data_IF_499868266572
#
_entry.id   IF_499868266572
#
_cell.length_a   1.000
_cell.length_b   1.000
_cell.length_c   1.000
_cell.angle_alpha   90.00
_cell.angle_beta   90.00
_cell.angle_gamma   90.00
#
_symmetry.space_group_name_H-M   'P 1'
#
loop_
_entity.id
_entity.type
_entity.pdbx_description
1 polymer ?
#
# COMPACT_ATOMS: atom_id res chain seq x y z
N UNK A 1 -88.12 -58.31 28.11
CA UNK A 1 -88.19 -58.85 26.74
C UNK A 1 -88.53 -57.34 26.27
N UNK A 2 -87.92 -57.27 25.25
CA UNK A 2 -86.71 -58.23 24.11
C UNK A 2 -85.73 -57.21 23.11
N UNK A 3 -85.00 -58.02 22.81
CA UNK A 3 -83.65 -57.36 22.61
C UNK A 3 -82.86 -56.09 21.18
N UNK A 4 -81.89 -55.70 21.42
CA UNK A 4 -81.22 -54.86 20.57
C UNK A 4 -81.43 -54.78 19.02
N UNK A 5 -81.50 -54.45 17.86
CA UNK A 5 -79.65 -53.91 17.17
C UNK A 5 -79.36 -53.13 17.49
N UNK A 6 -77.75 -53.11 17.96
CA UNK A 6 -77.14 -51.40 17.23
C UNK A 6 -76.91 -51.62 15.97
N UNK A 7 -77.13 -50.36 14.93
CA UNK A 7 -75.62 -50.02 14.33
C UNK A 7 -76.70 -48.46 13.82
N UNK A 8 -75.91 -47.19 13.39
CA UNK A 8 -74.72 -47.20 13.79
C UNK A 8 -74.71 -45.56 13.67
N UNK A 9 -73.94 -44.90 14.60
CA UNK A 9 -73.54 -43.13 13.85
C UNK A 9 -72.11 -43.30 13.91
N UNK A 10 -71.40 -44.17 13.06
CA UNK A 10 -69.90 -44.49 12.64
C UNK A 10 -69.19 -44.03 11.61
N UNK A 11 -70.52 -43.32 10.75
CA UNK A 11 -69.96 -43.08 9.08
C UNK A 11 -69.53 -41.60 9.59
N UNK A 12 -70.24 -40.50 9.71
CA UNK A 12 -69.50 -39.53 9.81
C UNK A 12 -68.34 -39.21 10.68
N UNK A 13 -68.40 -40.03 11.80
CA UNK A 13 -66.83 -39.95 12.68
C UNK A 13 -65.28 -40.34 11.54
N UNK A 14 -66.41 -41.65 10.57
CA UNK A 14 -64.92 -42.28 10.39
C UNK A 14 -64.42 -41.40 8.98
N UNK A 15 -65.28 -40.71 8.35
CA UNK A 15 -65.40 -39.67 6.97
C UNK A 15 -64.27 -38.97 7.42
N UNK A 16 -64.69 -38.15 8.66
CA UNK A 16 -63.40 -37.14 9.18
C UNK A 16 -62.24 -37.75 9.74
N UNK A 17 -62.14 -38.82 10.38
CA UNK A 17 -60.73 -39.50 10.70
C UNK A 17 -59.90 -39.51 9.03
N UNK A 18 -60.60 -40.50 8.34
CA UNK A 18 -60.33 -40.64 6.84
C UNK A 18 -59.33 -39.16 6.27
N UNK A 19 -60.29 -38.01 6.23
CA UNK A 19 -60.11 -36.77 5.54
C UNK A 19 -58.76 -36.61 6.25
N UNK A 20 -58.62 -36.70 7.91
CA UNK A 20 -56.80 -35.93 8.11
C UNK A 20 -55.94 -36.99 7.75
N UNK A 21 -56.16 -38.00 7.42
CA UNK A 21 -54.89 -39.17 7.34
C UNK A 21 -54.54 -39.01 5.88
N UNK A 22 -55.52 -38.58 5.15
CA UNK A 22 -55.32 -38.28 3.50
C UNK A 22 -54.91 -36.90 3.75
N UNK A 23 -54.76 -36.11 4.21
CA UNK A 23 -54.20 -34.96 4.63
C UNK A 23 -52.92 -34.90 4.74
N UNK A 24 -52.43 -35.94 5.91
CA UNK A 24 -51.16 -36.08 6.21
C UNK A 24 -50.16 -36.58 5.14
N UNK A 25 -51.03 -37.76 4.90
CA UNK A 25 -50.02 -38.41 3.18
C UNK A 25 -49.93 -37.23 2.32
N UNK A 26 -50.92 -36.29 2.21
CA UNK A 26 -50.68 -35.57 1.03
C UNK A 26 -49.53 -34.31 1.33
N UNK A 27 -49.07 -33.93 2.13
CA UNK A 27 -48.28 -33.31 2.97
C UNK A 27 -46.70 -33.73 2.74
N UNK A 28 -46.47 -35.37 2.61
CA UNK A 28 -45.07 -35.52 3.10
C UNK A 28 -44.43 -36.37 1.29
N UNK A 29 -45.32 -36.35 0.23
CA UNK A 29 -44.85 -37.00 -0.74
C UNK A 29 -44.26 -35.48 -2.15
N UNK A 30 -43.40 -36.26 -3.02
CA UNK A 30 -43.16 -35.11 -3.83
C UNK A 30 -44.09 -34.85 -5.01
N UNK A 31 -44.26 -33.99 -5.06
CA UNK A 31 -45.11 -33.38 -6.06
C UNK A 31 -45.86 -34.23 -7.61
N UNK A 32 -45.44 -35.16 -8.12
CA UNK A 32 -45.88 -35.89 -8.53
C UNK A 32 -46.83 -37.06 -8.31
N UNK A 33 -46.03 -37.47 -7.09
CA UNK A 33 -47.46 -37.88 -5.81
C UNK A 33 -48.44 -37.67 -5.64
N UNK A 34 -48.50 -36.20 -5.10
CA UNK A 34 -49.43 -35.41 -4.50
C UNK A 34 -50.50 -35.58 -5.68
N UNK A 35 -50.11 -35.77 -7.29
CA UNK A 35 -50.80 -34.95 -8.21
C UNK A 35 -52.09 -36.37 -8.08
N UNK A 36 -51.01 -37.08 -8.04
CA UNK A 36 -51.78 -39.12 -8.15
C UNK A 36 -52.87 -39.25 -7.12
N UNK A 37 -52.86 -38.27 -5.90
CA UNK A 37 -53.12 -38.97 -5.01
C UNK A 37 -54.58 -37.99 -4.92
N UNK A 38 -54.47 -36.81 -4.96
CA UNK A 38 -55.60 -36.01 -5.76
C UNK A 38 -56.82 -36.33 -6.96
N UNK A 39 -55.87 -37.05 -7.74
CA UNK A 39 -56.93 -37.61 -8.82
C UNK A 39 -57.63 -38.90 -8.19
N UNK A 40 -56.65 -39.78 -7.69
CA UNK A 40 -57.17 -41.01 -6.66
C UNK A 40 -58.33 -40.47 -5.81
N UNK A 41 -58.88 -39.83 -4.98
CA UNK A 41 -59.04 -39.11 -3.92
C UNK A 41 -60.63 -38.09 -4.72
N UNK A 42 -60.13 -37.47 -5.59
CA UNK A 42 -61.58 -37.22 -6.38
C UNK A 42 -62.55 -38.42 -7.41
N UNK A 43 -61.68 -39.58 -7.55
CA UNK A 43 -62.31 -40.81 -8.40
C UNK A 43 -63.07 -41.31 -7.41
N UNK A 44 -62.27 -41.43 -5.91
CA UNK A 44 -62.83 -42.03 -4.82
C UNK A 44 -63.99 -41.30 -4.22
N UNK A 45 -64.51 -39.95 -4.62
CA UNK A 45 -65.55 -39.18 -3.87
C UNK A 45 -66.46 -39.68 -4.59
N UNK A 46 -66.25 -39.29 -6.15
CA UNK A 46 -67.04 -39.55 -7.03
C UNK A 46 -68.12 -40.92 -7.12
N UNK A 47 -66.81 -41.79 -6.92
CA UNK A 47 -67.54 -43.28 -6.35
C UNK A 47 -68.81 -43.34 -5.51
N UNK A 48 -68.60 -42.77 -4.15
CA UNK A 48 -69.41 -42.60 -3.03
C UNK A 48 -70.44 -41.71 -3.46
N UNK A 49 -70.59 -41.03 -4.66
CA UNK A 49 -71.58 -39.81 -4.62
C UNK A 49 -72.47 -40.78 -5.46
N UNK A 50 -72.02 -41.80 -6.65
CA UNK A 50 -72.57 -42.51 -7.23
C UNK A 50 -73.18 -43.94 -6.28
N UNK A 51 -72.24 -44.27 -5.47
CA UNK A 51 -72.62 -45.18 -4.82
C UNK A 51 -73.90 -45.32 -3.85
N UNK A 52 -73.74 -43.92 -3.33
CA UNK A 52 -74.90 -43.28 -2.10
C UNK A 52 -76.41 -42.94 -2.95
N UNK A 53 -76.44 -43.22 -4.25
CA UNK A 53 -77.57 -42.92 -4.99
C UNK A 53 -78.17 -41.33 -4.76
N UNK A 54 -77.22 -40.48 -5.07
CA UNK A 54 -77.72 -39.23 -4.53
C UNK A 54 -78.75 -38.42 -6.41
N UNK A 55 -78.21 -39.31 -7.12
CA UNK A 55 -78.92 -39.60 -8.50
C UNK A 55 -80.28 -40.18 -8.43
N UNK A 56 -80.46 -41.26 -7.36
CA UNK A 56 -81.65 -41.66 -7.41
C UNK A 56 -83.21 -40.93 -6.59
N UNK A 57 -82.22 -40.33 -5.42
CA UNK A 57 -82.98 -39.37 -4.59
C UNK A 57 -83.84 -38.27 -5.72
N UNK A 58 -83.24 -37.30 -6.35
CA UNK A 58 -83.59 -36.37 -7.32
C UNK A 58 -84.62 -36.97 -8.33
N UNK A 59 -85.94 -37.58 -8.58
CA UNK A 59 -86.49 -38.36 -8.89
C UNK A 59 -87.12 -37.15 -10.35
N UNK A 60 -87.02 -38.09 -11.30
CA UNK A 60 -88.49 -38.22 -12.11
C UNK A 60 -88.84 -37.12 -13.15
N UNK A 61 -88.60 -36.45 -14.09
CA UNK A 61 -88.80 -35.43 -14.87
C UNK A 61 -87.93 -34.11 -15.51
N UNK A 62 -88.24 -34.57 -16.45
CA UNK A 62 -87.41 -32.81 -17.22
C UNK A 62 -86.02 -32.15 -16.74
N UNK A 63 -85.17 -32.12 -16.90
CA UNK A 63 -83.47 -31.70 -16.54
C UNK A 63 -82.77 -32.97 -16.26
N UNK A 64 -82.02 -34.08 -17.03
CA UNK A 64 -81.29 -34.96 -16.31
C UNK A 64 -79.73 -33.81 -15.58
N UNK A 65 -79.81 -32.19 -15.98
CA UNK A 65 -79.13 -31.73 -15.62
C UNK A 65 -78.32 -31.50 -13.90
N UNK A 66 -79.67 -31.65 -13.05
CA UNK A 66 -79.51 -31.10 -11.92
C UNK A 66 -78.67 -32.47 -10.83
N UNK A 67 -78.16 -33.03 -11.27
CA UNK A 67 -77.89 -34.35 -10.56
C UNK A 67 -76.14 -34.23 -10.91
N UNK A 68 -75.85 -33.43 -12.56
CA UNK A 68 -74.31 -33.31 -12.25
C UNK A 68 -73.80 -31.96 -11.61
N UNK A 69 -74.29 -31.09 -11.12
CA UNK A 69 -73.76 -30.04 -10.36
C UNK A 69 -72.48 -30.42 -9.24
N UNK A 70 -73.13 -31.31 -8.47
CA UNK A 70 -71.97 -31.51 -7.36
C UNK A 70 -70.83 -32.44 -8.09
N UNK A 71 -71.02 -33.10 -9.25
CA UNK A 71 -69.81 -33.94 -9.71
C UNK A 71 -68.97 -32.68 -10.14
N UNK A 72 -69.73 -31.90 -11.08
CA UNK A 72 -68.87 -30.91 -12.06
C UNK A 72 -68.01 -29.76 -10.60
N UNK A 73 -68.72 -29.58 -10.27
CA UNK A 73 -67.99 -28.47 -8.92
C UNK A 73 -66.76 -29.17 -8.34
N UNK A 74 -67.11 -30.40 -7.74
CA UNK A 74 -65.88 -31.39 -7.33
C UNK A 74 -64.65 -31.37 -8.33
N UNK A 75 -65.38 -32.06 -9.66
CA UNK A 75 -64.10 -31.85 -10.24
C UNK A 75 -63.72 -30.68 -10.90
N UNK A 76 -64.09 -29.44 -10.96
CA UNK A 76 -63.27 -28.12 -10.52
C UNK A 76 -62.47 -27.70 -9.61
N UNK A 77 -63.27 -28.36 -8.45
CA UNK A 77 -62.64 -28.39 -7.56
C UNK A 77 -60.85 -28.54 -7.44
N UNK A 78 -60.84 -30.43 -7.60
CA UNK A 78 -59.48 -31.72 -7.51
C UNK A 78 -58.82 -30.50 -9.04
N UNK A 79 -59.56 -30.20 -9.86
CA UNK A 79 -58.49 -29.60 -11.06
C UNK A 79 -57.65 -28.15 -10.23
N UNK A 80 -58.39 -27.39 -9.56
CA UNK A 80 -57.95 -26.08 -9.54
C UNK A 80 -56.57 -26.55 -8.59
N UNK A 81 -56.71 -27.20 -7.27
CA UNK A 81 -55.99 -28.15 -6.47
C UNK A 81 -54.91 -28.76 -7.27
N UNK A 82 -54.49 -29.35 -7.83
CA UNK A 82 -54.00 -29.96 -8.79
C UNK A 82 -53.06 -28.76 -9.38
N UNK A 83 -53.76 -28.13 -10.18
CA UNK A 83 -53.20 -27.02 -10.73
C UNK A 83 -52.38 -25.74 -9.71
N UNK A 84 -52.83 -25.58 -8.74
CA UNK A 84 -52.54 -24.59 -7.61
C UNK A 84 -51.07 -25.12 -6.96
N UNK A 85 -51.36 -27.01 -6.65
CA UNK A 85 -49.98 -27.41 -6.20
C UNK A 85 -49.12 -27.30 -7.49
N UNK A 86 -49.16 -27.54 -8.50
CA UNK A 86 -48.03 -27.42 -9.54
C UNK A 86 -47.81 -26.38 -9.70
N UNK A 87 -48.50 -25.46 -9.23
CA UNK A 87 -48.11 -23.60 -9.46
C UNK A 87 -46.43 -24.04 -7.98
N UNK A 88 -47.39 -23.66 -7.08
CA UNK A 88 -46.25 -24.10 -5.95
C UNK A 88 -45.65 -24.53 -5.97
N UNK A 89 -45.10 -26.07 -6.86
CA UNK A 89 -43.71 -26.82 -6.85
C UNK A 89 -43.00 -25.88 -7.78
N UNK A 90 -43.55 -25.58 -9.12
CA UNK A 90 -42.54 -24.34 -9.84
C UNK A 90 -41.85 -23.61 -8.96
N UNK A 91 -43.29 -22.43 -8.19
CA UNK A 91 -42.69 -21.62 -7.57
C UNK A 91 -41.59 -21.60 -6.74
N UNK A 92 -41.49 -22.86 -5.90
CA UNK A 92 -40.26 -23.13 -4.82
C UNK A 92 -38.94 -23.41 -5.71
N UNK A 93 -39.50 -24.14 -6.59
CA UNK A 93 -38.32 -24.65 -7.51
C UNK A 93 -37.60 -23.13 -7.97
N UNK A 94 -37.91 -22.07 -8.73
CA UNK A 94 -37.21 -21.26 -9.24
C UNK A 94 -37.18 -20.34 -7.72
N UNK A 95 -37.77 -20.13 -6.89
CA UNK A 95 -37.10 -19.58 -5.45
C UNK A 95 -35.75 -20.02 -5.32
N UNK A 96 -35.68 -21.37 -5.20
CA UNK A 96 -34.41 -22.31 -5.18
C UNK A 96 -33.77 -22.13 -5.94
N UNK A 97 -33.81 -21.88 -7.49
CA UNK A 97 -32.89 -21.15 -8.08
C UNK A 97 -32.02 -20.24 -8.43
N UNK A 98 -33.44 -19.09 -7.87
CA UNK A 98 -32.80 -17.73 -7.68
C UNK A 98 -31.90 -17.57 -6.49
N UNK A 99 -32.33 -18.07 -5.36
CA UNK A 99 -31.80 -17.92 -4.18
C UNK A 99 -30.14 -18.51 -4.54
N UNK A 100 -29.65 -19.68 -5.34
CA UNK A 100 -28.83 -20.19 -5.77
C UNK A 100 -28.09 -19.09 -6.50
N UNK A 101 -28.75 -18.84 -7.54
CA UNK A 101 -27.99 -17.83 -8.22
C UNK A 101 -27.56 -16.19 -7.77
N UNK A 102 -28.52 -15.55 -6.95
CA UNK A 102 -28.03 -14.63 -5.65
C UNK A 102 -26.61 -15.15 -4.81
N UNK A 103 -26.61 -15.89 -4.62
CA UNK A 103 -25.53 -16.35 -3.49
C UNK A 103 -23.81 -16.36 -4.62
N UNK A 104 -24.47 -17.14 -5.78
CA UNK A 104 -23.14 -16.92 -6.62
C UNK A 104 -23.14 -15.64 -7.24
N UNK A 105 -23.96 -14.55 -7.07
CA UNK A 105 -23.44 -13.21 -7.77
C UNK A 105 -23.12 -12.76 -6.17
N UNK A 106 -23.56 -13.15 -5.36
CA UNK A 106 -23.16 -12.40 -3.66
C UNK A 106 -21.41 -12.57 -3.55
N UNK A 107 -21.23 -13.67 -3.92
CA UNK A 107 -20.05 -13.94 -3.63
C UNK A 107 -19.35 -13.76 -4.89
N UNK A 108 -19.22 -13.64 -6.33
CA UNK A 108 -18.88 -13.44 -7.14
C UNK A 108 -18.51 -11.51 -6.78
N UNK A 109 -19.89 -10.98 -6.07
CA UNK A 109 -19.15 -9.88 -5.81
C UNK A 109 -18.51 -9.54 -4.62
N UNK A 110 -18.45 -9.81 -3.27
CA UNK A 110 -17.52 -10.38 -2.33
C UNK A 110 -16.14 -10.33 -2.96
N UNK A 111 -15.47 -10.83 -3.83
CA UNK A 111 -14.50 -11.19 -4.39
C UNK A 111 -14.28 -10.26 -5.04
N UNK A 112 -14.70 -9.21 -6.35
CA UNK A 112 -14.57 -8.51 -6.90
C UNK A 112 -14.02 -7.29 -5.30
N UNK A 113 -14.95 -7.06 -4.64
CA UNK A 113 -14.94 -5.99 -3.68
C UNK A 113 -13.42 -6.39 -2.82
N UNK A 114 -13.10 -7.35 -2.52
CA UNK A 114 -11.54 -7.61 -1.85
C UNK A 114 -10.96 -7.37 -2.79
N UNK A 115 -10.98 -7.55 -4.21
CA UNK A 115 -9.78 -7.87 -5.25
C UNK A 115 -9.47 -6.37 -5.03
N UNK A 116 -10.40 -4.85 -5.55
CA UNK A 116 -10.30 -4.25 -5.14
C UNK A 116 -9.99 -2.96 -4.53
N UNK A 117 -10.41 -3.56 -3.04
CA UNK A 117 -9.73 -3.16 -1.47
C UNK A 117 -8.15 -3.41 -1.37
N UNK A 118 -7.55 -4.53 -2.01
CA UNK A 118 -6.63 -4.77 -2.15
C UNK A 118 -5.78 -4.04 -3.19
N UNK A 119 -6.11 -3.72 -4.09
CA UNK A 119 -5.44 -2.47 -5.12
C UNK A 119 -5.00 -1.28 -4.55
N UNK A 120 -6.56 -1.22 -3.86
CA UNK A 120 -6.39 0.69 -3.13
C UNK A 120 -5.82 0.42 -2.06
N UNK A 121 -5.39 -0.17 -1.13
CA UNK A 121 -4.21 -0.63 0.12
C UNK A 121 -2.82 -0.89 -0.84
N UNK A 122 -2.55 -0.90 -2.08
CA UNK A 122 -1.42 -1.38 -2.49
C UNK A 122 -1.07 0.33 -2.81
N UNK A 123 -1.89 0.89 -3.70
CA UNK A 123 -2.05 2.64 -4.06
C UNK A 123 -1.86 3.59 -2.82
N UNK A 124 -2.27 3.48 -2.00
CA UNK A 124 -2.50 4.58 -0.98
C UNK A 124 -1.96 4.26 0.51
N UNK A 125 -1.67 4.90 0.91
CA UNK A 125 -2.23 4.37 2.68
C UNK A 125 -2.87 4.15 3.24
N UNK A 126 -2.68 3.17 4.18
CA UNK A 126 -4.21 2.60 5.01
C UNK A 126 -5.17 3.82 5.44
N UNK A 127 -5.10 4.84 5.73
CA UNK A 127 -5.45 6.30 6.51
C UNK A 127 -6.30 6.97 4.98
N UNK A 128 -5.48 7.08 4.13
CA UNK A 128 -5.86 7.53 3.17
C UNK A 128 -6.87 6.80 2.03
N UNK A 129 -6.95 5.38 2.02
CA UNK A 129 -7.77 4.26 1.71
C UNK A 129 -8.68 4.70 2.40
N UNK A 130 -8.89 4.61 3.60
CA UNK A 130 -10.18 4.19 4.28
C UNK A 130 -11.04 5.66 4.24
N UNK A 131 -10.30 6.35 3.95
CA UNK A 131 -11.12 8.22 3.59
C UNK A 131 -11.94 7.92 2.24
N UNK A 132 -11.11 7.36 1.21
CA UNK A 132 -11.71 7.30 0.11
C UNK A 132 -12.71 6.10 0.42
N UNK A 133 -12.54 5.05 0.69
CA UNK A 133 -13.51 4.02 0.94
C UNK A 133 -14.87 4.68 1.84
N UNK A 134 -14.62 5.28 2.85
CA UNK A 134 -15.83 5.73 3.61
C UNK A 134 -16.39 7.37 2.87
N UNK A 135 -16.10 8.06 1.96
CA UNK A 135 -16.25 9.11 1.02
C UNK A 135 -17.64 8.96 0.73
N UNK A 136 -18.30 9.82 0.39
CA UNK A 136 -19.33 9.78 -0.68
C UNK A 136 -18.46 9.82 -2.45
N UNK A 137 -18.93 8.57 -2.96
CA UNK A 137 -18.37 8.37 -4.38
C UNK A 137 -18.63 10.11 -5.34
N UNK A 138 -19.40 10.79 -4.74
CA UNK A 138 -19.55 12.28 -5.43
C UNK A 138 -19.16 12.95 -5.29
N UNK A 139 -18.31 13.22 -3.82
CA UNK A 139 -17.20 13.82 -3.23
C UNK A 139 -15.62 13.60 -3.97
N UNK A 140 -15.09 14.21 -5.17
CA UNK A 140 -14.54 13.73 -6.07
C UNK A 140 -13.38 15.45 -5.30
N UNK A 141 -13.76 15.50 -4.02
CA UNK A 141 -12.31 17.16 -3.80
C UNK A 141 -11.51 16.11 -3.73
N UNK A 142 -9.94 17.47 -3.80
CA UNK A 142 -8.87 16.63 -3.73
C UNK A 142 -8.42 16.56 -1.99
N UNK A 143 -8.10 15.00 -1.57
CA UNK A 143 -7.50 14.88 -0.68
C UNK A 143 -6.44 15.62 -0.10
N UNK A 144 -6.25 16.20 0.51
CA UNK A 144 -5.08 16.92 1.46
C UNK A 144 -4.98 16.77 3.61
N UNK A 145 -4.00 16.78 3.79
CA UNK A 145 -4.01 16.89 5.43
C UNK A 145 -2.42 17.52 5.49
N UNK A 146 -2.50 18.60 6.54
CA UNK A 146 -1.48 19.32 6.95
C UNK A 146 -0.93 18.83 8.47
N UNK A 147 0.75 18.60 8.30
CA UNK A 147 1.72 17.69 9.22
C UNK A 147 2.40 18.67 9.93
N UNK A 148 2.51 18.51 11.27
CA UNK A 148 3.26 19.96 11.35
C UNK A 148 4.91 19.77 12.11
N UNK A 149 4.87 18.13 12.12
CA UNK A 149 6.38 17.39 12.69
C UNK A 149 6.59 16.18 11.81
N UNK A 150 6.93 16.23 10.39
CA UNK A 150 7.15 14.72 10.14
C UNK A 150 8.86 14.84 9.55
N UNK A 151 9.27 13.48 9.77
CA UNK A 151 10.64 13.32 9.42
C UNK A 151 10.50 12.80 8.34
N UNK A 152 11.37 13.32 7.20
CA UNK A 152 12.00 12.76 5.88
C UNK A 152 13.09 12.48 5.78
N UNK A 153 13.13 11.30 4.95
CA UNK A 153 14.50 10.76 4.53
C UNK A 153 14.59 10.91 3.31
N UNK A 154 15.45 10.76 2.82
CA UNK A 154 16.11 10.76 0.83
C UNK A 154 17.20 10.00 1.09
N UNK A 155 17.22 8.26 0.84
CA UNK A 155 18.47 7.34 0.74
C UNK A 155 18.19 7.12 -0.58
N UNK A 156 19.89 7.33 -1.61
CA UNK A 156 20.23 7.56 -2.90
C UNK A 156 21.38 6.56 -2.90
N UNK A 157 21.13 5.42 -4.23
CA UNK A 157 22.59 4.80 -4.57
C UNK A 157 23.86 5.58 -5.66
N UNK A 158 24.80 6.20 -5.21
CA UNK A 158 24.88 7.73 -6.70
C UNK A 158 25.54 6.70 -7.31
N UNK A 159 26.35 5.83 -7.28
CA UNK A 159 27.14 4.80 -8.11
C UNK A 159 26.19 3.80 -8.85
N UNK A 160 25.13 4.12 -8.56
CA UNK A 160 24.33 3.09 -9.21
C UNK A 160 24.24 3.24 -10.71
N UNK A 161 24.24 5.03 -11.38
CA UNK A 161 23.88 5.20 -12.58
C UNK A 161 25.25 4.92 -13.02
N UNK A 162 26.28 4.86 -12.50
CA UNK A 162 27.53 4.30 -13.40
C UNK A 162 27.45 2.77 -14.21
N UNK A 163 26.83 1.90 -12.89
CA UNK A 163 26.73 0.87 -13.12
C UNK A 163 25.68 0.59 -14.06
N UNK A 164 24.59 1.19 -14.43
CA UNK A 164 23.66 1.31 -15.39
C UNK A 164 24.30 1.61 -16.38
N UNK A 165 24.86 2.86 -16.68
CA UNK A 165 25.38 2.84 -18.52
C UNK A 165 26.49 1.67 -18.80
N UNK A 166 27.66 1.18 -17.38
CA UNK A 166 28.38 -0.04 -18.15
C UNK A 166 27.17 -1.31 -18.56
N UNK A 167 26.08 -1.71 -18.41
CA UNK A 167 25.77 -2.68 -18.68
C UNK A 167 24.34 -2.78 -19.98
N UNK A 168 23.99 -1.10 -20.50
CA UNK A 168 23.09 -0.91 -21.38
C UNK A 168 23.64 -1.10 -23.10
N UNK A 169 25.14 -1.73 -23.05
CA UNK A 169 25.24 -1.66 -24.13
C UNK A 169 25.28 -3.32 -24.99
N UNK A 170 24.55 -4.44 -23.89
CA UNK A 170 23.93 -5.92 -24.04
C UNK A 170 23.24 -6.48 -23.72
N UNK A 171 21.85 -5.67 -23.82
CA UNK A 171 20.77 -5.70 -23.28
C UNK A 171 20.73 -6.54 -21.19
N UNK A 172 22.16 -5.82 -20.90
CA UNK A 172 21.91 -5.84 -19.40
C UNK A 172 20.71 -4.70 -18.53
N UNK A 173 20.01 -3.64 -19.39
CA UNK A 173 19.42 -2.35 -18.44
C UNK A 173 18.36 -3.23 -17.69
N UNK A 174 18.23 -4.41 -18.08
CA UNK A 174 17.20 -5.36 -17.32
C UNK A 174 17.78 -5.67 -16.47
N UNK A 175 18.61 -6.38 -16.00
CA UNK A 175 19.61 -7.27 -14.64
C UNK A 175 19.78 -5.78 -13.61
N UNK A 176 20.03 -4.64 -14.29
CA UNK A 176 20.43 -3.19 -13.56
C UNK A 176 19.31 -3.01 -12.83
N UNK A 177 17.75 -3.48 -13.78
CA UNK A 177 16.49 -3.23 -13.10
C UNK A 177 15.74 -4.24 -12.12
N UNK A 178 16.41 -5.36 -11.81
CA UNK A 178 16.10 -6.48 -11.35
C UNK A 178 17.09 -6.44 -10.18
N UNK A 179 17.89 -6.47 -10.13
CA UNK A 179 18.95 -5.82 -8.58
C UNK A 179 18.81 -4.10 -7.89
N UNK A 180 18.02 -3.55 -8.74
CA UNK A 180 17.45 -2.50 -7.87
C UNK A 180 16.35 -2.98 -7.25
N UNK A 181 15.32 -3.49 -8.12
CA UNK A 181 13.92 -3.90 -7.55
C UNK A 181 14.15 -4.84 -6.16
N UNK A 182 15.38 -6.00 -5.96
CA UNK A 182 15.95 -6.31 -5.60
C UNK A 182 16.42 -5.77 -3.76
N UNK A 183 17.19 -4.44 -4.18
CA UNK A 183 17.82 -3.01 -2.98
C UNK A 183 16.45 -2.81 -2.44
N UNK A 184 15.58 -2.49 -3.70
CA UNK A 184 14.20 -2.07 -2.81
C UNK A 184 12.99 -2.97 -1.91
N UNK A 185 12.81 -3.79 -2.64
CA UNK A 185 12.32 -4.90 -1.93
C UNK A 185 13.12 -5.30 -0.71
N UNK A 186 14.24 -5.36 -0.38
CA UNK A 186 15.23 -5.64 1.08
C UNK A 186 15.22 -4.22 2.17
N UNK A 187 14.93 -3.09 1.55
CA UNK A 187 14.52 -2.01 2.40
C UNK A 187 12.81 -2.00 2.75
N UNK A 188 12.17 -2.05 1.93
CA UNK A 188 10.80 -2.49 2.52
C UNK A 188 10.42 -3.64 3.17
N UNK A 189 10.97 -4.96 2.67
CA UNK A 189 11.28 -5.96 4.04
C UNK A 189 11.85 -5.34 5.33
N UNK A 190 12.19 -4.83 5.60
CA UNK A 190 13.43 -4.03 6.49
C UNK A 190 12.25 -2.79 7.49
N UNK A 191 11.43 -2.45 6.55
CA UNK A 191 10.29 -1.52 6.86
C UNK A 191 8.95 -2.32 8.03
N UNK A 192 8.75 -3.48 7.29
CA UNK A 192 8.25 -4.25 7.62
C UNK A 192 8.31 -4.83 9.32
N UNK A 193 9.60 -4.54 9.89
CA UNK A 193 9.82 -5.05 11.42
C UNK A 193 9.09 -4.14 12.01
N UNK A 194 8.56 -4.49 13.72
CA UNK A 194 7.52 -3.78 14.31
C UNK A 194 8.49 -2.71 14.90
N UNK A 195 9.28 -1.78 14.47
CA UNK A 195 9.74 -0.98 15.29
C UNK A 195 9.77 0.27 14.04
N UNK A 196 9.24 -0.34 12.97
CA UNK A 196 9.67 0.94 11.69
C UNK A 196 8.25 0.49 10.85
N UNK A 197 7.31 0.17 11.55
CA UNK A 197 5.53 -0.03 11.57
C UNK A 197 5.60 1.97 10.99
N UNK A 198 5.66 2.48 11.89
CA UNK A 198 5.40 4.12 12.07
C UNK A 198 5.94 5.25 10.54
N UNK A 199 7.19 4.01 9.75
CA UNK A 199 7.40 4.81 9.01
C UNK A 199 6.73 4.53 7.29
N UNK A 200 6.36 5.38 6.50
CA UNK A 200 5.94 5.20 5.56
C UNK A 200 6.67 5.38 3.94
N UNK A 201 6.51 4.44 2.89
CA UNK A 201 7.38 4.71 2.09
C UNK A 201 6.42 6.02 1.07
N UNK A 202 6.77 6.35 0.71
CA UNK A 202 6.16 7.23 -0.30
C UNK A 202 6.69 7.48 -1.78
N UNK A 203 7.70 7.28 -2.37
CA UNK A 203 8.17 6.58 -3.29
C UNK A 203 9.36 6.50 -4.02
N UNK A 204 9.93 5.66 -4.89
CA UNK A 204 11.31 5.26 -5.42
C UNK A 204 11.38 6.27 -6.67
N UNK A 205 12.40 7.01 -6.75
CA UNK A 205 13.17 8.13 -7.53
C UNK A 205 14.46 7.45 -8.77
N UNK A 206 13.89 7.11 -9.77
CA UNK A 206 15.70 6.16 -10.36
C UNK A 206 15.69 5.00 -8.66
N UNK A 207 17.09 5.71 -8.79
CA UNK A 207 17.95 4.58 -7.64
C UNK A 207 17.82 5.19 -5.97
N UNK A 208 16.94 5.90 -5.85
CA UNK A 208 16.36 7.03 -4.64
C UNK A 208 15.47 6.60 -4.03
N UNK A 209 15.19 5.61 -2.57
CA UNK A 209 14.15 5.90 -1.95
C UNK A 209 13.71 7.29 -1.23
N UNK A 210 12.70 6.95 -0.60
CA UNK A 210 12.23 7.95 -0.56
C UNK A 210 10.87 8.03 0.89
N UNK A 211 11.12 8.16 2.03
CA UNK A 211 10.21 7.90 3.17
C UNK A 211 9.92 8.63 4.05
N UNK A 212 9.05 8.76 4.87
CA UNK A 212 8.15 9.71 5.97
C UNK A 212 7.94 8.86 7.05
N UNK A 213 8.19 9.55 8.14
CA UNK A 213 7.73 9.46 9.93
C UNK A 213 7.10 10.27 10.39
N UNK A 214 5.73 9.91 11.13
CA UNK A 214 4.87 10.88 11.50
C UNK A 214 3.74 11.72 10.43
N UNK A 215 3.31 10.67 9.35
CA UNK A 215 1.96 10.72 8.94
C UNK A 215 1.05 10.10 8.88
N UNK A 216 0.93 9.26 10.33
CA UNK A 216 -0.21 9.06 10.68
C UNK A 216 -0.82 9.89 11.27
N UNK A 217 -2.55 9.78 11.04
CA UNK A 217 -3.39 10.90 11.56
C UNK A 217 -3.77 10.40 13.19
N UNK A 218 -3.51 11.27 14.27
CA UNK A 218 -3.69 10.94 15.62
C UNK A 218 -4.81 10.22 15.95
N UNK A 219 -6.05 9.89 14.90
CA UNK A 219 -7.51 9.70 15.42
C UNK A 219 -7.65 8.00 15.92
N UNK A 220 -7.35 8.10 16.90
CA UNK A 220 -7.53 6.75 17.90
C UNK A 220 -6.87 5.82 18.28
N UNK A 221 -5.41 6.23 18.17
CA UNK A 221 -4.44 4.88 18.70
C UNK A 221 -3.66 5.50 19.51
N UNK A 222 -3.47 5.17 20.85
CA UNK A 222 -2.78 5.05 22.11
C UNK A 222 -1.69 5.69 21.86
N UNK A 223 -1.41 6.86 22.92
CA UNK A 223 0.22 7.45 23.34
C UNK A 223 0.57 8.41 21.76
N UNK A 224 0.85 10.14 22.05
CA UNK A 224 1.18 11.00 20.87
C UNK A 224 2.80 10.58 21.38
N UNK A 225 2.87 9.60 20.32
CA UNK A 225 4.51 9.71 19.95
C UNK A 225 4.80 10.96 19.85
N UNK A 226 6.00 11.06 20.70
CA UNK A 226 7.14 12.28 20.72
C UNK A 226 7.89 12.69 18.76
N UNK A 227 8.08 13.74 18.63
CA UNK A 227 8.97 13.67 17.58
C UNK A 227 10.07 13.32 17.91
N UNK A 228 10.71 13.21 18.83
CA UNK A 228 11.94 12.52 19.21
C UNK A 228 11.84 10.76 18.93
N UNK A 229 10.56 10.35 19.30
CA UNK A 229 10.21 8.95 18.69
C UNK A 229 10.59 8.62 17.40
N UNK A 230 10.20 9.55 16.16
CA UNK A 230 9.79 9.61 15.22
C UNK A 230 10.89 8.97 14.81
N UNK A 231 11.45 10.10 15.16
CA UNK A 231 13.07 10.65 14.45
C UNK A 231 14.18 9.79 14.92
N UNK A 232 13.57 8.96 15.78
CA UNK A 232 15.09 8.09 16.66
C UNK A 232 14.34 6.80 15.68
N UNK A 233 13.06 6.65 15.50
CA UNK A 233 13.28 5.32 14.30
C UNK A 233 13.57 5.54 12.82
N UNK A 234 13.18 6.69 12.20
CA UNK A 234 13.96 6.67 10.86
C UNK A 234 15.49 7.05 11.00
N UNK A 235 16.17 7.50 11.98
CA UNK A 235 17.80 7.25 12.20
C UNK A 235 17.90 6.00 12.27
N UNK A 236 17.12 5.23 13.21
CA UNK A 236 17.57 3.38 13.51
C UNK A 236 17.38 2.95 11.90
N UNK A 237 16.17 3.15 11.48
CA UNK A 237 16.02 2.54 9.97
C UNK A 237 17.20 2.76 9.00
N UNK A 238 17.44 4.60 8.78
CA UNK A 238 18.42 4.76 7.97
C UNK A 238 20.35 4.14 8.47
N UNK A 239 20.27 3.67 9.53
CA UNK A 239 21.55 3.07 10.10
C UNK A 239 21.43 1.75 9.28
N UNK A 240 20.42 1.05 10.00
CA UNK A 240 20.16 -0.75 9.54
C UNK A 240 20.15 -0.65 8.19
N UNK A 241 19.65 0.37 7.39
CA UNK A 241 19.47 0.26 5.92
C UNK A 241 21.07 0.05 5.14
N UNK A 242 22.26 0.61 5.83
CA UNK A 242 23.71 0.00 5.45
C UNK A 242 23.67 -1.44 5.31
N UNK A 243 23.35 -1.95 6.88
CA UNK A 243 23.55 -3.21 7.02
C UNK A 243 22.90 -4.09 6.04
N UNK A 244 21.46 -3.72 5.48
CA UNK A 244 20.61 -4.43 3.90
C UNK A 244 21.71 -4.29 3.01
N UNK A 245 21.97 -3.12 2.95
CA UNK A 245 23.34 -3.05 1.83
C UNK A 245 24.21 -3.71 1.21
N UNK A 246 25.24 -3.39 2.36
CA UNK A 246 26.24 -4.15 2.43
C UNK A 246 26.35 -5.68 2.17
N UNK A 247 24.79 -6.83 3.06
CA UNK A 247 24.57 -7.63 2.53
C UNK A 247 24.49 -8.25 0.92
N UNK A 248 23.73 -7.35 0.75
CA UNK A 248 23.33 -7.22 -0.97
C UNK A 248 24.25 -6.98 -1.96
N UNK A 249 25.81 -6.34 -1.63
CA UNK A 249 26.79 -6.34 -2.15
C UNK A 249 27.58 -7.46 -2.00
N UNK A 250 27.58 -7.88 -0.90
CA UNK A 250 28.54 -9.11 -0.66
C UNK A 250 27.80 -10.31 -1.33
N UNK A 251 26.43 -10.11 -1.24
CA UNK A 251 25.48 -11.36 -2.27
C UNK A 251 25.89 -11.56 -3.94
N UNK A 252 25.56 -9.82 -4.29
CA UNK A 252 25.77 -9.47 -5.84
C UNK A 252 26.79 -9.46 -6.28
N UNK A 253 27.84 -9.76 -5.39
CA UNK A 253 29.57 -8.95 -5.75
C UNK A 253 29.29 -7.62 -6.34
N UNK A 254 28.87 -6.88 -5.91
CA UNK A 254 28.59 -5.42 -5.77
C UNK A 254 29.40 -4.43 -5.15
N UNK A 255 29.71 -2.77 -5.46
CA UNK A 255 29.58 -1.89 -4.31
C UNK A 255 29.06 -0.96 -4.50
N UNK A 256 27.58 -1.31 -4.55
CA UNK A 256 27.00 0.03 -4.22
C UNK A 256 27.50 0.69 -2.99
N UNK A 257 27.24 2.15 -2.88
CA UNK A 257 27.31 3.22 -1.20
C UNK A 257 25.68 3.97 -1.61
N UNK A 258 25.54 3.45 0.07
CA UNK A 258 24.14 4.20 0.59
C UNK A 258 24.51 5.48 0.70
N UNK A 259 23.67 6.55 0.45
CA UNK A 259 23.94 8.38 0.69
C UNK A 259 22.40 8.74 1.55
N UNK A 260 22.34 8.92 2.34
CA UNK A 260 21.40 9.11 3.09
C UNK A 260 21.15 11.28 3.59
N UNK A 261 20.10 11.29 3.21
CA UNK A 261 19.71 12.72 3.63
C UNK A 261 18.49 12.48 4.77
N UNK A 262 18.69 13.20 5.68
CA UNK A 262 17.20 13.47 6.89
C UNK A 262 16.89 14.72 7.57
N UNK A 263 15.29 15.53 7.28
CA UNK A 263 14.94 16.34 7.78
C UNK A 263 13.82 16.05 8.63
N UNK A 264 13.64 17.29 9.71
CA UNK A 264 12.04 17.20 10.26
C UNK A 264 11.48 18.66 9.67
N UNK A 265 10.44 18.47 10.03
CA UNK A 265 9.04 19.51 9.72
C UNK A 265 8.50 19.69 9.29
N UNK A 266 7.56 21.06 9.04
CA UNK A 266 6.08 20.69 8.27
C UNK A 266 6.45 20.45 6.68
N UNK A 267 5.30 19.50 6.78
CA UNK A 267 4.71 18.87 5.26
C UNK A 267 2.95 18.86 5.02
N UNK A 268 2.70 19.25 3.64
CA UNK A 268 1.34 18.53 3.43
C UNK A 268 1.70 17.42 2.15
N UNK A 269 0.63 16.63 2.95
CA UNK A 269 0.19 15.48 2.24
C UNK A 269 -1.25 15.19 1.31
N UNK A 270 -1.00 14.47 0.35
CA UNK A 270 -2.46 14.37 -0.39
C UNK A 270 -2.36 13.85 -1.82
N UNK A 271 -3.41 13.66 -2.38
CA UNK A 271 -3.49 12.39 -3.63
C UNK A 271 -3.91 13.30 -4.48
N UNK A 272 -2.97 13.78 -5.89
CA UNK A 272 -2.93 14.23 -6.80
C UNK A 272 -3.09 13.42 -7.99
N UNK A 273 -4.01 13.53 -9.63
CA UNK A 273 -3.80 12.80 -10.47
C UNK A 273 -4.78 12.39 -10.63
N UNK A 274 -5.77 12.79 -12.01
CA UNK A 274 -7.25 12.32 -12.21
C UNK A 274 -7.11 10.64 -12.83
N UNK A 275 -6.34 10.16 -13.37
CA UNK A 275 -5.74 8.79 -14.03
C UNK A 275 -4.95 8.14 -13.71
N UNK A 276 -3.93 8.77 -12.61
CA UNK A 276 -3.05 8.04 -11.74
C UNK A 276 -2.58 8.93 -10.54
N UNK A 277 -3.54 8.12 -9.91
CA UNK A 277 -3.97 8.71 -8.40
C UNK A 277 -2.35 8.53 -7.71
N UNK A 278 -1.83 9.62 -7.09
CA UNK A 278 -0.46 9.16 -6.50
C UNK A 278 -0.72 9.99 -4.99
N UNK A 279 -0.07 9.53 -3.51
CA UNK A 279 -0.16 10.22 -2.47
C UNK A 279 1.35 10.23 -2.48
N UNK A 280 1.35 11.97 -2.42
CA UNK A 280 2.98 12.28 -1.86
C UNK A 280 2.37 13.56 -1.00
N UNK A 281 4.23 13.62 -0.52
CA UNK A 281 4.18 14.72 0.25
C UNK A 281 4.51 16.31 -0.25
N UNK A 282 4.30 16.85 -0.11
CA UNK A 282 4.78 18.63 -0.22
C UNK A 282 5.48 19.17 0.75
N UNK A 283 6.58 20.41 0.68
CA UNK A 283 6.92 21.85 1.57
C UNK A 283 8.44 21.62 1.69
N UNK A 284 8.35 22.55 2.03
CA UNK A 284 9.93 22.83 2.48
C UNK A 284 10.85 22.31 3.03
N UNK A 285 10.32 21.34 3.76
CA UNK A 285 11.27 20.04 4.67
C UNK A 285 11.28 19.11 3.34
N UNK A 286 11.02 18.81 2.98
CA UNK A 286 10.99 17.81 1.69
C UNK A 286 12.44 17.95 0.95
N UNK A 287 12.13 19.34 0.65
CA UNK A 287 13.27 20.03 -0.55
C UNK A 287 14.70 19.95 0.21
N UNK A 288 14.57 20.43 1.58
CA UNK A 288 15.70 20.55 2.42
C UNK A 288 16.20 19.11 2.52
N UNK A 289 15.30 18.18 3.22
CA UNK A 289 16.07 16.60 3.23
C UNK A 289 16.40 15.72 2.27
N UNK A 290 15.36 16.17 0.45
CA UNK A 290 16.11 15.97 -0.38
C UNK A 290 17.77 17.09 -1.27
N UNK A 291 18.02 18.07 -0.43
CA UNK A 291 19.79 18.65 -0.66
C UNK A 291 19.99 17.93 0.78
N UNK A 292 20.28 17.63 1.79
CA UNK A 292 20.72 16.67 2.18
C UNK A 292 21.60 15.58 1.93
N UNK A 293 20.30 14.70 1.30
CA UNK A 293 20.85 13.76 -0.15
C UNK A 293 21.56 14.40 -0.85
N UNK A 294 21.62 15.11 -1.86
CA UNK A 294 22.17 15.85 -2.43
C UNK A 294 23.45 16.65 -2.54
N UNK A 295 23.73 16.41 -1.62
CA UNK A 295 24.91 17.62 -0.59
C UNK A 295 25.77 16.50 -0.02
N UNK A 296 25.03 15.67 0.21
CA UNK A 296 25.48 14.10 1.21
C UNK A 296 26.85 13.57 0.78
N UNK A 297 27.93 12.78 1.30
CA UNK A 297 28.88 12.07 0.77
C UNK A 297 28.43 10.95 1.12
N UNK A 298 29.19 9.99 -0.12
CA UNK A 298 28.56 8.69 -0.09
C UNK A 298 29.04 8.04 0.95
N UNK A 299 28.45 6.86 1.68
CA UNK A 299 28.90 6.16 2.32
C UNK A 299 28.11 6.77 4.41
N UNK A 300 27.53 7.75 4.53
CA UNK A 300 27.26 8.85 5.31
C UNK A 300 25.82 9.47 5.09
N UNK A 301 25.17 9.07 6.30
CA UNK A 301 24.16 9.96 6.80
C UNK A 301 23.86 11.21 7.28
N UNK A 302 23.32 12.38 6.24
CA UNK A 302 23.48 13.61 6.78
C UNK A 302 22.31 14.21 7.39
N UNK A 303 22.15 15.04 8.36
CA UNK A 303 21.26 15.65 8.52
C UNK A 303 21.09 17.36 8.77
N UNK A 304 19.88 17.46 9.17
CA UNK A 304 20.15 19.23 9.38
C UNK A 304 20.52 19.28 10.47
N UNK A 305 20.68 20.94 11.41
CA UNK A 305 21.14 21.23 12.77
C UNK A 305 19.41 21.17 13.57
N UNK A 306 18.30 21.25 12.86
CA UNK A 306 17.26 20.53 13.58
C UNK A 306 17.26 19.40 14.27
N UNK A 307 17.86 18.19 12.86
CA UNK A 307 17.67 16.63 13.88
C UNK A 307 18.62 16.48 14.55
N UNK A 308 19.74 16.89 14.31
CA UNK A 308 21.19 17.12 15.45
C UNK A 308 20.46 17.64 16.88
N UNK A 309 19.78 18.78 17.20
CA UNK A 309 19.39 19.56 18.30
C UNK A 309 18.20 18.56 19.14
N UNK A 310 17.71 17.35 18.34
CA UNK A 310 16.58 16.26 18.66
C UNK A 310 17.23 14.76 19.36
N UNK A 311 18.17 14.85 18.11
CA UNK A 311 19.01 13.47 18.68
C UNK A 311 20.06 13.50 19.25
N UNK A 312 20.86 14.75 19.67
CA UNK A 312 22.15 14.82 20.10
C UNK A 312 22.40 13.93 21.75
N UNK A 313 21.62 13.04 22.13
CA UNK A 313 21.25 12.33 23.30
C UNK A 313 21.96 11.23 23.20
N UNK A 314 21.25 10.57 22.40
CA UNK A 314 21.25 9.21 21.93
C UNK A 314 21.90 8.38 20.55
N UNK A 315 22.62 9.65 19.88
CA UNK A 315 23.13 9.20 18.74
C UNK A 315 24.25 10.19 18.56
N UNK A 316 25.32 9.43 17.78
CA UNK A 316 26.52 9.82 17.62
C UNK A 316 26.54 10.79 16.67
N UNK A 317 26.69 12.03 16.46
CA UNK A 317 26.41 13.41 15.97
C UNK A 317 27.67 14.32 15.47
N UNK A 318 28.28 14.34 14.22
CA UNK A 318 29.60 14.66 14.07
C UNK A 318 29.24 16.21 12.96
N UNK A 319 29.90 17.17 13.61
CA UNK A 319 29.58 18.41 12.89
C UNK A 319 30.40 18.06 11.69
N UNK A 320 30.03 18.37 10.41
CA UNK A 320 30.00 18.34 8.83
C UNK A 320 30.64 19.80 8.78
N UNK A 321 30.18 20.45 9.15
CA UNK A 321 30.01 22.10 8.98
C UNK A 321 29.43 22.71 8.01
N UNK A 322 29.50 24.20 6.96
CA UNK A 322 28.17 25.00 6.78
C UNK A 322 28.40 24.38 4.99
N UNK A 323 27.40 24.11 4.74
CA UNK A 323 26.79 23.45 3.15
C UNK A 323 26.52 24.31 2.59
N UNK A 324 26.22 24.53 1.47
CA UNK A 324 25.53 25.45 0.64
C UNK A 324 24.35 24.50 0.10
N UNK A 325 23.14 25.11 0.60
CA UNK A 325 21.41 24.42 0.19
C UNK A 325 20.70 25.67 -0.55
N UNK A 326 20.97 25.15 -2.08
CA UNK A 326 19.96 25.91 -3.02
C UNK A 326 18.60 26.35 -2.83
N UNK A 327 18.26 27.95 -2.62
CA UNK A 327 17.08 28.31 -1.88
C UNK A 327 17.38 28.90 -0.28
N UNK A 328 17.89 28.32 0.58
CA UNK A 328 18.56 28.42 2.09
C UNK A 328 19.46 28.92 2.57
N UNK A 329 20.64 29.13 1.85
CA UNK A 329 22.04 29.83 1.42
C UNK A 329 22.93 28.69 2.81
N UNK A 330 24.15 29.43 3.36
CA UNK A 330 24.76 28.03 3.87
C UNK A 330 23.83 27.74 5.09
N UNK A 331 24.19 26.20 4.94
CA UNK A 331 23.21 25.56 6.25
C UNK A 331 24.55 25.33 7.03
N UNK A 332 24.06 25.10 8.75
CA UNK A 332 25.13 24.05 9.49
C UNK A 332 24.38 22.60 9.50
N UNK A 333 25.31 21.52 9.10
CA UNK A 333 25.14 20.31 9.43
C UNK A 333 25.90 19.24 9.43
N UNK A 334 25.23 17.85 9.66
CA UNK A 334 25.69 17.31 10.96
C UNK A 334 26.05 15.98 10.08
N UNK A 335 26.67 14.89 10.47
CA UNK A 335 27.07 13.31 10.25
C UNK A 335 26.46 12.27 10.94
N UNK A 336 25.41 11.97 10.95
CA UNK A 336 24.64 10.70 11.84
C UNK A 336 25.59 9.25 11.67
N UNK A 337 26.26 9.43 12.70
CA UNK A 337 27.48 8.07 12.85
C UNK A 337 26.83 6.77 13.42
N UNK A 338 25.78 6.76 13.99
CA UNK A 338 25.30 5.95 14.65
C UNK A 338 24.54 6.24 16.04
N UNK A 339 24.41 4.85 16.95
CA UNK A 339 23.55 5.14 17.94
C UNK A 339 25.31 5.62 19.46
N UNK A 340 25.08 6.09 20.21
CA UNK A 340 25.78 6.23 21.45
C UNK A 340 25.34 4.97 22.39
N UNK A 341 26.32 4.06 22.32
CA UNK A 341 26.36 2.82 23.41
C UNK A 341 27.15 3.15 24.59
N UNK A 342 25.38 3.02 25.26
CA UNK A 342 25.73 2.68 27.01
C UNK A 342 27.05 2.30 27.10
N UNK A 343 27.49 2.51 28.39
CA UNK A 343 28.55 1.34 28.82
C UNK A 343 27.68 0.57 29.06
N UNK A 344 27.90 -0.77 28.71
CA UNK A 344 27.33 -2.08 29.07
C UNK A 344 27.08 -2.71 28.54
N UNK A 345 27.10 -3.17 27.01
CA UNK A 345 27.17 -4.48 26.34
C UNK A 345 27.73 -4.21 24.97
N UNK A 346 28.71 -4.83 25.07
CA UNK A 346 29.50 -5.26 23.65
C UNK A 346 29.08 -5.99 22.56
N UNK A 347 28.51 -5.57 21.58
CA UNK A 347 28.13 -6.62 20.55
C UNK A 347 28.70 -5.44 19.12
N UNK A 348 29.84 -6.54 18.87
CA UNK A 348 30.77 -6.43 17.51
C UNK A 348 30.61 -5.92 16.41
N UNK A 349 30.01 -5.01 16.60
CA UNK A 349 29.37 -4.15 15.33
C UNK A 349 30.15 -2.71 14.56
N UNK A 350 30.51 -1.85 15.70
CA UNK A 350 31.26 -0.75 15.87
C UNK A 350 32.70 -0.75 15.21
N UNK A 351 33.35 -2.07 15.51
CA UNK A 351 34.81 -2.17 15.35
C UNK A 351 34.32 -2.25 13.69
N UNK A 352 33.53 -3.04 12.84
CA UNK A 352 34.03 -2.88 11.43
C UNK A 352 33.80 -1.98 10.86
N UNK A 353 32.96 -1.06 10.79
CA UNK A 353 32.69 0.03 10.33
C UNK A 353 33.68 1.00 10.22
N UNK A 354 34.37 1.21 11.01
CA UNK A 354 36.06 2.12 11.59
C UNK A 354 36.84 1.41 10.56
N UNK A 355 37.13 -0.13 10.24
CA UNK A 355 37.91 -1.16 9.82
C UNK A 355 37.79 -1.33 8.45
N UNK A 356 36.77 -0.90 8.02
CA UNK A 356 36.15 -0.69 6.36
C UNK A 356 36.48 0.35 5.84
N UNK A 357 36.06 1.60 6.13
CA UNK A 357 36.73 2.54 5.67
C UNK A 357 37.89 3.29 6.50
N UNK A 358 38.78 2.80 6.84
CA UNK A 358 40.62 2.94 7.37
C UNK A 358 41.41 2.28 6.15
N UNK A 359 40.59 0.71 5.70
CA UNK A 359 41.53 0.28 4.64
C UNK A 359 41.43 0.83 2.84
N UNK A 360 40.98 2.05 2.79
CA UNK A 360 40.48 2.61 1.90
C UNK A 360 42.02 3.37 1.26
N UNK A 361 42.46 4.03 2.36
CA UNK A 361 43.05 5.79 2.27
C UNK A 361 44.64 4.93 1.56
N UNK A 362 45.65 3.56 1.59
CA UNK A 362 46.09 2.99 0.90
C UNK A 362 46.48 2.23 -0.07
N UNK A 363 46.53 2.15 -1.54
CA UNK A 363 46.70 1.82 -2.43
C UNK A 363 46.64 3.00 -3.82
N UNK A 364 47.74 3.47 -3.39
CA UNK A 364 48.30 4.30 -4.74
C UNK A 364 49.72 4.27 -4.90
N UNK A 365 50.43 2.98 -5.59
CA UNK A 365 51.43 2.73 -6.04
C UNK A 365 51.58 1.65 -6.63
N UNK A 366 51.73 1.92 -8.34
CA UNK A 366 52.37 1.40 -8.98
C UNK A 366 53.15 0.50 -8.79
N UNK A 367 54.05 -0.54 -8.74
CA UNK A 367 55.08 -1.48 -9.11
C UNK A 367 54.56 -2.04 -10.00
N UNK A 368 55.51 -1.61 -11.68
CA UNK A 368 55.64 -2.45 -12.40
C UNK A 368 56.83 -2.89 -12.44
N UNK A 369 57.27 -3.65 -13.06
CA UNK A 369 58.68 -4.79 -13.26
C UNK A 369 59.25 -4.45 -13.86
N UNK A 370 60.78 -4.23 -13.37
CA UNK A 370 61.63 -3.95 -14.48
C UNK A 370 62.39 -5.30 -15.31
N UNK A 371 62.21 -4.92 -16.58
CA UNK A 371 63.48 -5.78 -17.44
C UNK A 371 64.05 -4.83 -17.93
N UNK A 372 65.30 -4.96 -18.13
CA UNK A 372 66.84 -4.67 -18.32
C UNK A 372 66.83 -4.84 -20.03
N UNK A 373 67.07 -3.99 -20.83
CA UNK A 373 67.97 -3.50 -21.88
C UNK A 373 68.73 -2.10 -22.10
N UNK A 374 69.78 -2.07 -22.15
CA UNK A 374 70.34 -1.30 -23.21
C UNK A 374 70.31 0.09 -23.29
N UNK A 375 71.29 1.41 -23.03
CA UNK A 375 72.13 2.23 -23.71
C UNK A 375 71.89 3.35 -23.99
N UNK A 376 72.83 4.07 -23.98
CA UNK A 376 73.09 5.49 -24.61
C UNK A 376 72.73 6.96 -23.95
N UNK A 377 74.23 7.81 -23.53
CA UNK A 377 73.84 9.01 -23.18
C UNK A 377 73.14 10.10 -24.04
N UNK A 378 72.92 11.04 -23.60
CA UNK A 378 73.64 12.06 -23.72
C UNK A 378 72.89 13.36 -22.88
N UNK A 379 73.60 14.64 -22.70
CA UNK A 379 73.65 15.85 -21.52
C UNK A 379 72.50 16.83 -22.62
N UNK A 380 71.98 17.53 -22.10
CA UNK A 380 71.46 19.30 -22.20
C UNK A 380 71.00 19.74 -20.85
N UNK A 381 71.68 21.04 -20.61
CA UNK A 381 71.67 21.87 -19.22
C UNK A 381 70.60 22.93 -19.93
N UNK A 382 69.67 23.45 -19.68
CA UNK A 382 69.49 25.10 -19.47
C UNK A 382 68.82 25.38 -18.83
N UNK A 383 69.61 26.79 -18.16
CA UNK A 383 69.45 27.77 -17.12
C UNK A 383 68.60 28.72 -17.37
N UNK A 384 67.72 29.25 -16.86
CA UNK A 384 67.10 30.82 -17.17
C UNK A 384 66.90 31.95 -15.69
N UNK A 385 67.46 32.86 -15.75
CA UNK A 385 67.32 33.47 -14.41
C UNK A 385 66.26 34.45 -14.18
N UNK A 386 65.57 35.44 -13.01
CA UNK A 386 65.44 36.60 -12.91
C UNK A 386 64.36 37.08 -11.44
N UNK A 387 64.54 37.02 -9.84
CA UNK A 387 65.16 38.21 -10.01
C UNK A 387 64.07 39.49 -10.19
N UNK A 388 63.70 40.16 -9.69
CA UNK A 388 64.28 40.44 -8.07
C UNK A 388 63.01 41.56 -7.47
N UNK A 389 62.49 41.80 -5.74
CA UNK A 389 62.10 42.55 -5.32
C UNK A 389 60.45 42.80 -4.97
N UNK A 390 60.88 43.43 -3.50
CA UNK A 390 60.73 43.86 -2.91
C UNK A 390 59.61 44.05 -1.43
N UNK A 391 59.79 43.81 -0.10
CA UNK A 391 59.81 43.78 1.26
C UNK A 391 58.36 44.90 1.11
N UNK A 392 58.15 44.82 2.64
CA UNK A 392 57.31 45.60 3.48
C UNK A 392 55.85 44.77 4.30
N UNK A 393 56.15 44.13 5.48
CA UNK A 393 56.16 44.91 6.96
C UNK A 393 54.64 45.02 7.73
N UNK A 394 54.56 44.22 8.62
CA UNK A 394 53.94 44.39 9.94
C UNK A 394 52.50 45.40 10.45
N UNK A 395 51.27 45.12 10.59
CA UNK A 395 51.45 44.94 11.94
C UNK A 395 50.40 44.23 12.97
N UNK A 396 49.68 43.96 13.95
CA UNK A 396 48.94 43.17 14.85
C UNK A 396 48.25 43.94 15.43
N UNK A 397 47.21 43.45 15.66
CA UNK A 397 46.26 43.53 17.15
C UNK A 397 44.99 42.74 17.52
N UNK A 398 44.80 41.88 18.61
CA UNK A 398 44.11 40.79 19.03
C UNK A 398 42.77 41.43 19.48
N UNK A 399 41.89 40.58 19.84
CA UNK A 399 40.44 40.71 20.21
C UNK A 399 39.46 39.24 20.04
N UNK A 400 40.20 38.08 20.85
CA UNK A 400 39.10 37.18 21.99
C UNK A 400 38.22 36.35 21.63
N UNK A 401 38.49 35.26 21.62
CA UNK A 401 37.63 33.98 21.56
C UNK A 401 36.19 33.57 21.81
N UNK A 402 35.67 32.45 21.21
CA UNK A 402 34.83 31.03 21.63
C UNK A 402 35.01 30.65 20.63
N UNK A 403 36.16 29.05 20.92
CA UNK A 403 36.29 28.07 19.41
C UNK A 403 34.88 26.64 19.95
N UNK A 404 34.31 26.59 18.96
CA UNK A 404 33.87 25.33 19.21
C UNK A 404 35.23 24.22 17.90
N UNK A 405 35.58 23.21 18.02
CA UNK A 405 36.51 23.12 16.79
C UNK A 405 36.07 22.04 15.66
N UNK A 406 35.95 23.03 14.54
CA UNK A 406 35.50 22.79 13.47
C UNK A 406 36.95 21.74 12.52
N UNK A 407 36.51 20.41 12.31
CA UNK A 407 37.63 20.15 11.11
C UNK A 407 38.28 20.78 9.89
N UNK A 408 39.27 21.16 9.67
CA UNK A 408 39.72 22.09 8.47
C UNK A 408 39.19 20.86 7.47
N UNK A 409 38.39 21.86 6.30
CA UNK A 409 38.18 21.43 4.77
C UNK A 409 40.02 21.25 3.95
N UNK A 410 39.81 20.05 3.66
CA UNK A 410 40.93 20.14 2.15
C UNK A 410 40.18 20.73 0.62
N UNK A 411 40.72 22.41 0.47
CA UNK A 411 40.41 22.70 -1.15
C UNK A 411 40.41 21.68 -2.25
N UNK A 412 39.72 21.29 -3.04
CA UNK A 412 39.94 20.62 -4.23
C UNK A 412 39.86 21.94 -5.35
N UNK A 413 40.67 22.21 -6.19
CA UNK A 413 40.91 22.87 -7.16
C UNK A 413 39.90 22.95 -8.51
N UNK A 414 39.39 24.20 -8.74
CA UNK A 414 38.34 24.06 -9.66
C UNK A 414 39.30 23.90 -11.41
N UNK A 415 38.65 22.74 -11.86
CA UNK A 415 38.74 22.67 -13.53
C UNK A 415 37.83 22.79 -14.19
N UNK A 416 37.85 23.62 -14.98
CA UNK A 416 36.72 24.10 -15.58
C UNK A 416 36.49 23.23 -16.70
N UNK A 417 35.46 22.50 -17.12
CA UNK A 417 34.97 21.61 -18.65
C UNK A 417 33.79 22.00 -19.03
N UNK A 418 33.55 22.22 -20.08
CA UNK A 418 32.23 23.13 -20.97
C UNK A 418 31.40 22.56 -20.53
N UNK A 419 30.14 23.53 -21.01
CA UNK A 419 28.98 23.48 -21.13
C UNK A 419 28.11 22.21 -21.70
N UNK A 420 27.77 21.46 -21.35
CA UNK A 420 26.85 20.86 -22.34
C UNK A 420 25.19 21.02 -20.99
N UNK A 421 24.36 21.59 -21.49
CA UNK A 421 23.22 21.95 -21.07
C UNK A 421 21.81 20.73 -20.98
N UNK A 422 21.61 20.04 -20.40
CA UNK A 422 20.29 19.26 -20.22
C UNK A 422 19.17 19.79 -19.35
N UNK A 423 18.82 20.68 -20.33
CA UNK A 423 17.48 21.11 -18.94
C UNK A 423 16.51 20.05 -18.47
N UNK A 424 16.33 19.85 -17.74
CA UNK A 424 15.15 18.91 -16.89
C UNK A 424 14.31 19.91 -16.55
N UNK A 425 13.59 20.83 -17.27
CA UNK A 425 12.31 21.07 -16.96
C UNK A 425 11.30 20.41 -16.31
N UNK A 426 11.81 20.75 -14.54
CA UNK A 426 10.95 20.60 -13.51
C UNK A 426 9.92 21.59 -14.02
N UNK A 427 8.71 20.79 -14.29
CA UNK A 427 7.58 22.05 -14.44
C UNK A 427 6.90 22.21 -13.39
N UNK A 428 7.56 23.61 -12.91
CA UNK A 428 6.85 24.25 -11.02
C UNK A 428 5.71 24.56 -12.25
N UNK A 429 4.09 24.55 -11.81
CA UNK A 429 2.73 24.60 -11.16
C UNK A 429 3.03 25.54 -10.63
N UNK A 430 2.74 26.66 -10.77
CA UNK A 430 2.27 28.22 -10.29
C UNK A 430 0.77 28.20 -10.41
N UNK A 431 -0.08 28.25 -10.00
CA UNK A 431 -1.69 28.77 -10.34
C UNK A 431 -1.89 29.89 -9.33
N UNK A 432 -1.67 30.70 -10.17
CA UNK A 432 -2.39 31.90 -9.91
C UNK A 432 -3.60 31.99 -10.35
N UNK A 433 -4.22 32.64 -8.76
CA UNK A 433 -5.75 32.15 -8.57
C UNK A 433 -6.71 33.93 -9.67
N UNK A 434 -7.07 32.74 -10.57
CA UNK A 434 -8.20 33.79 -11.53
C UNK A 434 -9.53 33.72 -10.57
N UNK A 435 -10.06 34.93 -9.81
CA UNK A 435 -11.01 35.44 -9.48
C UNK A 435 -11.76 36.36 -10.68
N UNK A 436 -12.99 35.63 -11.21
CA UNK A 436 -13.79 36.45 -12.01
C UNK A 436 -14.47 35.43 -12.48
N UNK A 437 -16.06 35.21 -13.08
CA UNK A 437 -16.96 36.52 -12.93
C UNK A 437 -18.21 35.60 -13.01
N UNK A 438 -19.63 35.98 -12.25
CA UNK A 438 -20.63 35.77 -12.42
C UNK A 438 -21.04 35.73 -13.95
N UNK A 439 -22.91 35.42 -13.70
CA UNK A 439 -23.35 35.56 -15.45
C UNK A 439 -23.60 35.25 -16.02
N UNK A 440 -24.31 34.13 -16.69
CA UNK A 440 -25.55 34.54 -17.44
C UNK A 440 -26.18 32.72 -18.01
N UNK A 441 -27.29 32.71 -17.74
CA UNK A 441 -28.51 31.74 -18.56
C UNK A 441 -27.92 30.65 -19.45
N UNK A 442 -29.18 29.59 -18.76
CA UNK A 442 -30.68 28.83 -19.43
C UNK A 442 -31.04 27.67 -18.54
#
# INVERSE_FOLDING_TARGET
MAELPTSAPAMPFSLLKCGHLTLALFLWSPGCQRCRLMLLLGVLYITVLELSGFRKTTGGGSFHIRGYEPILSLLLFVSALALHSRQLDLKLRLDFLWAVQAEEERDGMEKVKLDNRRILFNLLPAHVAQHFLMSNPRNMDLYYQSYAQVGVLFASIPNFNDFYIELDGNNMGVECLRLLNEIIADFDELMDKECYKDIEKIKTIGSTYMAAVGLVPTIGTKAKKSVYDHLSTIADYAIEMFDVLDEINYQSYNEFVLRVGINVGPVVAGVIGARRPQYDIWGNTVNVASRMDSTGVPGKIQVTEEVYRLLNTNYDLVCRGKVSVKGKGEMLTYFLEGKVQGVGTVTTSSVVRSASLARRIHSCGKTSVPTNLGSVSSAASLTAHASMGSNIQMNAANSSNSQATCLPSSCVPAVGEEDEEEDIEVTGIEIEAVAAVADVAV
#
